data_IF_285238547739
#
_entry.id   IF_285238547739
#
_cell.length_a   1.000
_cell.length_b   1.000
_cell.length_c   1.000
_cell.angle_alpha   90.00
_cell.angle_beta   90.00
_cell.angle_gamma   90.00
#
_symmetry.space_group_name_H-M   'P 1'
#
loop_
_entity.id
_entity.type
_entity.pdbx_description
1 polymer ?
#
# COMPACT_ATOMS: atom_id res chain seq x y z
N UNK A 1 4.73 -24.62 0.55
CA UNK A 1 3.94 -24.67 -0.72
C UNK A 1 4.23 -23.75 -1.95
N UNK A 2 4.88 -24.45 -3.17
CA UNK A 2 4.64 -23.89 -3.91
C UNK A 2 3.80 -23.75 -4.91
N UNK A 3 3.21 -22.17 -5.64
CA UNK A 3 2.09 -21.70 -6.45
C UNK A 3 2.16 -22.06 -7.83
N UNK A 4 3.13 -23.35 -8.36
CA UNK A 4 3.36 -23.65 -9.27
C UNK A 4 2.63 -24.53 -10.14
N UNK A 5 1.83 -24.26 -11.32
CA UNK A 5 0.54 -25.48 -11.38
C UNK A 5 1.72 -26.61 -11.94
N UNK A 6 1.23 -27.84 -11.47
CA UNK A 6 1.63 -29.29 -11.85
C UNK A 6 1.99 -29.06 -13.36
N UNK A 7 1.19 -28.83 -14.40
CA UNK A 7 1.18 -29.30 -15.53
C UNK A 7 2.27 -28.24 -16.21
N UNK A 8 2.78 -27.06 -16.08
CA UNK A 8 4.02 -26.49 -16.26
C UNK A 8 4.95 -27.28 -16.08
N UNK A 9 4.99 -27.70 -15.03
CA UNK A 9 6.18 -28.62 -14.46
C UNK A 9 6.16 -29.70 -15.34
N UNK A 10 5.55 -30.39 -15.77
CA UNK A 10 5.75 -31.50 -16.34
C UNK A 10 5.51 -30.99 -18.33
N UNK A 11 5.00 -30.65 -17.98
CA UNK A 11 5.14 -30.00 -20.11
C UNK A 11 6.82 -29.42 -20.18
N UNK A 12 7.58 -29.01 -19.25
CA UNK A 12 8.57 -28.19 -19.92
C UNK A 12 9.77 -28.82 -18.91
N UNK A 13 9.57 -29.78 -18.64
CA UNK A 13 10.71 -31.22 -17.93
C UNK A 13 11.97 -30.05 -17.12
N UNK A 14 11.83 -28.90 -16.63
CA UNK A 14 12.77 -28.08 -15.82
C UNK A 14 12.52 -27.82 -14.64
N UNK A 15 13.69 -28.76 -13.91
CA UNK A 15 13.12 -28.00 -12.18
C UNK A 15 13.30 -27.12 -11.85
N UNK A 16 13.69 -25.80 -12.56
CA UNK A 16 14.24 -24.39 -12.23
C UNK A 16 12.69 -23.74 -12.31
N UNK A 17 11.90 -24.05 -12.55
CA UNK A 17 10.55 -23.29 -12.43
C UNK A 17 9.48 -23.13 -11.10
N UNK A 18 10.84 -22.48 -10.68
CA UNK A 18 10.78 -21.83 -9.08
C UNK A 18 9.95 -20.26 -9.20
N UNK A 19 9.55 -19.50 -9.94
CA UNK A 19 9.63 -18.24 -10.21
C UNK A 19 8.34 -17.79 -9.62
N UNK A 20 7.17 -18.17 -9.25
CA UNK A 20 5.98 -17.62 -8.93
C UNK A 20 5.97 -16.46 -7.99
N UNK A 21 6.61 -16.79 -6.60
CA UNK A 21 6.10 -16.16 -5.86
C UNK A 21 7.07 -14.26 -6.22
N UNK A 22 8.21 -14.38 -6.43
CA UNK A 22 9.12 -13.55 -6.92
C UNK A 22 8.06 -12.85 -8.12
N UNK A 23 7.56 -13.35 -8.77
CA UNK A 23 6.64 -12.19 -10.42
C UNK A 23 5.05 -12.15 -9.54
N UNK A 24 4.75 -12.99 -8.70
CA UNK A 24 3.87 -12.35 -7.82
C UNK A 24 3.27 -10.92 -6.91
N UNK A 25 4.81 -11.09 -6.05
CA UNK A 25 5.32 -9.78 -5.44
C UNK A 25 5.87 -8.87 -6.58
N UNK A 26 6.47 -9.11 -7.42
CA UNK A 26 6.82 -8.00 -8.38
C UNK A 26 5.57 -7.09 -9.20
N UNK A 27 4.77 -7.83 -9.80
CA UNK A 27 2.89 -7.32 -9.71
C UNK A 27 2.58 -6.86 -8.69
N UNK A 28 2.37 -7.69 -8.09
CA UNK A 28 1.99 -6.86 -6.91
C UNK A 28 2.93 -4.96 -6.40
N UNK A 29 3.43 -5.48 -6.13
CA UNK A 29 4.43 -4.43 -5.63
C UNK A 29 4.68 -2.98 -6.84
N UNK A 30 4.91 -3.63 -8.07
CA UNK A 30 5.12 -2.75 -9.17
C UNK A 30 4.14 -2.23 -10.12
N UNK A 31 2.32 -3.17 -10.17
CA UNK A 31 1.40 -2.28 -10.73
C UNK A 31 0.22 -2.58 -9.74
N UNK A 32 -0.23 -2.84 -9.26
CA UNK A 32 -0.97 -3.04 -8.36
C UNK A 32 -0.76 -2.19 -7.42
N UNK A 33 0.22 -1.67 -6.65
CA UNK A 33 0.16 -0.88 -5.18
C UNK A 33 0.12 0.24 -5.98
N UNK A 34 0.60 0.94 -7.04
CA UNK A 34 0.82 2.34 -7.88
C UNK A 34 -0.29 2.32 -8.51
N UNK A 35 -1.54 1.45 -8.87
CA UNK A 35 -2.78 1.83 -9.30
C UNK A 35 -3.55 1.89 -8.46
N UNK A 36 -3.34 1.41 -7.06
CA UNK A 36 -4.09 1.59 -6.55
C UNK A 36 -3.98 3.15 -5.29
N UNK A 37 -2.83 3.44 -5.07
CA UNK A 37 -2.52 4.62 -4.32
C UNK A 37 -2.60 5.57 -5.10
N UNK A 38 -2.30 5.52 -6.44
CA UNK A 38 -2.83 6.88 -7.30
C UNK A 38 -4.64 7.25 -8.02
N UNK A 39 -5.20 6.14 -7.82
CA UNK A 39 -6.73 5.68 -7.59
C UNK A 39 -7.31 6.31 -6.39
N UNK A 40 -6.76 5.87 -4.91
CA UNK A 40 -6.78 6.48 -3.94
C UNK A 40 -6.82 8.21 -3.62
N UNK A 41 -5.71 8.83 -4.51
CA UNK A 41 -5.04 10.04 -4.04
C UNK A 41 -6.14 10.39 -5.49
N UNK A 42 -6.72 10.26 -6.26
CA UNK A 42 -7.66 10.81 -7.37
C UNK A 42 -8.93 10.31 -5.98
N UNK A 43 -9.44 9.86 -5.84
CA UNK A 43 -10.46 9.96 -4.90
C UNK A 43 -10.69 10.92 -3.41
N UNK A 44 -9.37 11.01 -3.25
CA UNK A 44 -8.74 11.69 -2.14
C UNK A 44 -9.20 13.65 -2.51
N UNK A 45 -8.78 13.80 -3.86
CA UNK A 45 -9.22 15.10 -4.66
C UNK A 45 -10.23 15.52 -4.54
N UNK A 46 -11.62 14.66 -4.76
CA UNK A 46 -12.59 14.92 -4.59
C UNK A 46 -13.38 15.08 -2.80
N UNK A 47 -12.42 14.31 -2.36
CA UNK A 47 -13.06 14.14 -0.65
C UNK A 47 -12.86 15.26 0.10
N UNK A 48 -14.11 15.85 0.85
CA UNK A 48 -14.02 17.18 1.51
C UNK A 48 -13.73 17.19 2.91
N UNK A 49 -13.97 15.74 3.41
CA UNK A 49 -13.65 15.23 4.73
C UNK A 49 -12.54 14.28 5.11
N UNK A 50 -11.08 14.09 5.43
CA UNK A 50 -10.23 13.47 5.51
C UNK A 50 -9.80 12.98 6.57
N UNK A 51 -9.90 11.87 7.47
CA UNK A 51 -9.36 11.25 8.31
C UNK A 51 -8.69 10.48 8.21
N UNK A 52 -6.64 11.18 9.04
CA UNK A 52 -6.00 9.69 9.45
C UNK A 52 -5.80 9.26 10.18
N UNK A 53 -5.38 7.86 9.98
CA UNK A 53 -5.44 7.00 11.44
C UNK A 53 -3.58 6.54 11.45
N UNK A 54 -3.28 7.05 12.68
CA UNK A 54 -2.43 5.57 12.96
C UNK A 54 -2.42 4.30 14.16
N UNK A 55 -1.89 3.57 13.77
CA UNK A 55 -1.81 2.14 14.31
C UNK A 55 -0.91 2.21 15.81
N UNK A 56 -1.67 1.75 16.59
CA UNK A 56 -0.77 1.79 18.43
C UNK A 56 -0.04 1.06 18.11
N UNK A 57 0.23 -0.14 17.22
CA UNK A 57 0.86 -1.55 17.12
C UNK A 57 2.06 -1.30 16.94
N UNK A 58 2.97 -2.06 17.67
CA UNK A 58 4.90 -1.97 17.74
C UNK A 58 5.12 -3.64 17.82
N UNK A 59 4.94 -4.23 17.56
CA UNK A 59 5.69 -5.36 17.08
C UNK A 59 6.53 -5.10 15.66
N UNK A 60 7.53 -5.60 15.57
CA UNK A 60 8.75 -5.42 14.65
C UNK A 60 8.93 -3.87 14.06
N UNK A 61 8.02 -2.87 15.02
CA UNK A 61 8.42 -1.20 14.67
C UNK A 61 7.32 -0.83 13.46
N UNK A 62 6.62 -1.71 12.70
CA UNK A 62 5.65 -1.24 11.53
C UNK A 62 4.22 -0.73 11.87
N UNK A 63 4.42 0.66 11.32
CA UNK A 63 3.58 1.62 11.48
C UNK A 63 2.30 1.34 10.26
N UNK A 64 1.61 1.90 10.02
CA UNK A 64 0.29 1.50 9.33
C UNK A 64 -0.41 3.03 9.38
N UNK A 65 -0.24 3.67 8.23
CA UNK A 65 -1.49 5.05 8.16
C UNK A 65 -2.79 5.01 7.46
N UNK A 66 -3.65 4.50 8.04
CA UNK A 66 -4.85 4.25 7.46
C UNK A 66 -5.47 5.70 6.99
N UNK A 67 -6.21 5.98 5.79
CA UNK A 67 -6.98 6.78 5.67
C UNK A 67 -8.29 6.98 5.19
N UNK A 68 -9.36 7.54 6.05
CA UNK A 68 -11.02 7.23 6.16
C UNK A 68 -11.00 8.60 5.24
N UNK A 69 -11.91 8.57 4.44
CA UNK A 69 -12.51 9.59 3.81
C UNK A 69 -14.42 9.20 3.20
N UNK A 70 -15.27 10.12 2.84
CA UNK A 70 -16.60 10.07 2.48
C UNK A 70 -16.46 10.53 1.13
N UNK A 71 -17.12 9.42 0.26
CA UNK A 71 -17.75 10.04 -1.12
C UNK A 71 -19.20 9.76 -1.62
N UNK A 72 -19.67 11.21 -1.53
CA UNK A 72 -21.30 11.17 -1.66
C UNK A 72 -21.72 9.87 -2.70
N UNK A 73 -21.05 9.67 -3.73
CA UNK A 73 -21.48 8.27 -4.47
C UNK A 73 -21.17 6.85 -3.97
N UNK A 74 -20.23 6.97 -3.40
CA UNK A 74 -19.80 5.44 -2.46
C UNK A 74 -19.63 5.26 -1.37
N UNK A 75 -19.92 6.23 -0.51
CA UNK A 75 -19.99 5.94 1.01
C UNK A 75 -18.65 6.04 1.60
N UNK A 76 -18.02 6.05 2.61
CA UNK A 76 -17.39 6.37 3.42
C UNK A 76 -16.24 4.70 3.04
N UNK A 77 -14.63 5.53 2.67
CA UNK A 77 -13.91 4.58 2.15
C UNK A 77 -12.90 4.77 3.33
N UNK A 78 -12.21 3.42 3.84
CA UNK A 78 -11.34 2.99 4.48
C UNK A 78 -9.46 2.33 3.69
N UNK A 79 -8.98 3.13 3.20
CA UNK A 79 -7.85 2.79 2.72
C UNK A 79 -6.59 2.92 3.10
N UNK A 80 -5.40 1.69 2.76
CA UNK A 80 -4.37 2.26 3.63
C UNK A 80 -3.06 2.85 2.44
N UNK A 81 -2.56 3.91 3.15
CA UNK A 81 -1.80 4.75 2.29
C UNK A 81 -0.27 3.97 2.08
N UNK A 82 0.21 4.24 3.57
CA UNK A 82 1.62 3.22 3.59
C UNK A 82 1.94 2.13 4.52
N UNK A 83 2.77 1.39 4.31
CA UNK A 83 3.40 0.51 5.07
C UNK A 83 4.68 0.82 5.53
N UNK A 84 5.21 1.07 6.12
CA UNK A 84 6.22 1.62 6.70
C UNK A 84 6.97 1.27 7.99
N UNK A 85 8.27 0.69 8.38
CA UNK A 85 8.85 1.18 9.53
C UNK A 85 9.56 1.73 10.23
N UNK A 86 9.40 2.70 11.00
CA UNK A 86 9.37 3.97 12.44
C UNK A 86 9.86 3.19 13.86
N UNK A 87 11.42 3.34 13.73
CA UNK A 87 11.73 3.08 14.52
C UNK A 87 11.21 3.80 16.10
N UNK A 88 10.66 3.83 16.92
CA UNK A 88 10.13 4.77 17.85
C UNK A 88 8.81 5.23 18.13
N UNK A 89 8.05 5.88 18.78
CA UNK A 89 6.78 6.04 19.12
C UNK A 89 6.68 7.53 19.91
N UNK A 90 7.57 8.29 19.77
CA UNK A 90 7.22 9.36 20.14
C UNK A 90 6.45 10.66 19.39
N UNK A 91 5.71 11.14 19.92
CA UNK A 91 4.13 12.08 18.90
C UNK A 91 5.16 12.85 17.64
N UNK A 92 6.43 13.41 18.00
CA UNK A 92 7.20 13.69 17.08
C UNK A 92 7.46 13.12 15.73
N UNK A 93 7.75 11.89 16.08
CA UNK A 93 7.87 10.73 14.86
C UNK A 93 7.07 10.26 13.90
N UNK A 94 5.85 10.18 14.85
CA UNK A 94 4.53 10.06 14.23
C UNK A 94 4.05 10.34 13.53
N UNK A 95 3.98 12.24 14.30
CA UNK A 95 3.57 13.42 13.59
C UNK A 95 4.11 13.76 11.71
N UNK A 96 5.77 13.54 12.27
CA UNK A 96 6.72 13.66 11.36
C UNK A 96 6.01 12.76 10.00
N UNK A 97 5.92 11.40 10.50
CA UNK A 97 5.59 10.05 9.80
C UNK A 97 4.67 10.70 8.52
N UNK A 98 2.81 11.26 9.75
CA UNK A 98 1.69 11.56 9.08
C UNK A 98 2.17 12.43 7.96
N UNK A 99 2.89 13.45 8.00
CA UNK A 99 3.26 14.29 7.20
C UNK A 99 3.68 13.49 6.22
N UNK A 100 4.99 13.28 5.85
CA UNK A 100 5.61 12.70 4.97
C UNK A 100 4.77 11.88 3.79
N UNK A 101 3.71 10.91 5.12
CA UNK A 101 3.16 10.35 4.23
C UNK A 101 1.94 10.66 3.32
N UNK A 102 1.29 12.07 3.89
CA UNK A 102 0.75 13.30 3.12
C UNK A 102 1.33 13.85 2.10
N UNK A 103 2.13 14.03 2.24
CA UNK A 103 3.00 15.36 1.28
C UNK A 103 3.31 14.24 0.03
N UNK A 104 4.14 12.70 0.29
CA UNK A 104 4.12 11.86 -0.79
C UNK A 104 2.93 11.75 -1.64
N UNK A 105 2.32 11.64 -1.01
CA UNK A 105 0.55 11.44 -1.53
C UNK A 105 0.14 12.64 -2.87
N UNK A 106 0.15 14.45 -2.04
CA UNK A 106 0.14 15.22 -2.31
C UNK A 106 1.19 15.34 -3.77
N UNK A 107 2.69 15.04 -3.73
CA UNK A 107 3.16 15.22 -4.90
C UNK A 107 3.25 14.22 -6.33
N UNK A 108 2.66 12.98 -5.79
CA UNK A 108 2.10 12.33 -6.64
C UNK A 108 1.16 12.64 -7.80
N UNK A 109 0.46 13.74 -7.00
CA UNK A 109 -0.97 13.92 -7.68
C UNK A 109 -0.62 14.97 -8.27
N UNK A 110 -0.08 15.76 -8.37
CA UNK A 110 1.20 16.88 -9.32
C UNK A 110 2.07 16.70 -10.27
N UNK A 111 2.40 15.52 -10.10
CA UNK A 111 3.25 15.07 -11.52
C UNK A 111 3.01 14.20 -12.65
N UNK A 112 1.10 14.27 -12.91
CA UNK A 112 0.58 14.00 -13.78
C UNK A 112 0.22 15.03 -14.16
#
# INVERSE_FOLDING_TARGET
>A
MSCTSELIRQCLNDKKFTCAKTKTKEIVVNVICPYIVDNTLKELSFANYVSVLVDGFNYKAIKLVPVRYFLPHVDVKNKILEFSNLLGETSDLITTKIIDVLTIGVRRLYSQ
#
